data_IF_684121540538
#
_entry.id   IF_684121540538
#
_cell.length_a   1.000
_cell.length_b   1.000
_cell.length_c   1.000
_cell.angle_alpha   90.00
_cell.angle_beta   90.00
_cell.angle_gamma   90.00
#
_symmetry.space_group_name_H-M   'P 1'
#
loop_
_entity.id
_entity.type
_entity.pdbx_description
1 polymer ?
#
# COMPACT_ATOMS: atom_id res chain seq x y z
N UNK A 1 -0.79 33.37 -59.71
CA UNK A 1 -1.23 31.87 -59.74
C UNK A 1 -0.03 30.81 -58.73
N UNK A 2 -0.69 31.12 -57.29
CA UNK A 2 0.13 30.26 -56.62
C UNK A 2 -0.33 29.75 -55.39
N UNK A 3 -2.45 29.45 -55.07
CA UNK A 3 -2.93 29.10 -54.16
C UNK A 3 -2.42 27.45 -54.38
N UNK A 4 -2.32 26.71 -54.90
CA UNK A 4 -2.34 25.38 -54.97
C UNK A 4 -1.57 24.98 -54.23
N UNK A 5 0.04 25.46 -53.94
CA UNK A 5 0.82 25.12 -52.97
C UNK A 5 0.67 25.16 -51.56
N UNK A 6 0.55 26.26 -51.49
CA UNK A 6 0.02 26.37 -50.45
C UNK A 6 -1.27 25.55 -49.50
N UNK A 7 -2.09 25.27 -49.79
CA UNK A 7 -3.13 23.67 -49.48
C UNK A 7 -2.22 22.79 -49.29
N UNK A 8 -1.41 22.23 -50.12
CA UNK A 8 -0.81 21.13 -49.81
C UNK A 8 0.32 21.44 -49.04
N UNK A 9 0.95 22.41 -48.33
CA UNK A 9 1.68 22.46 -47.69
C UNK A 9 0.90 22.68 -46.25
N UNK A 10 -0.10 23.00 -46.08
CA UNK A 10 -1.42 22.81 -45.16
C UNK A 10 -1.76 21.57 -44.73
N UNK A 11 -1.79 20.67 -46.11
CA UNK A 11 -2.65 19.22 -45.73
C UNK A 11 -0.90 18.56 -45.23
N UNK A 12 0.18 18.51 -45.87
CA UNK A 12 1.30 18.43 -45.54
C UNK A 12 1.34 18.25 -43.57
N UNK A 13 1.29 19.18 -43.24
CA UNK A 13 1.61 19.83 -41.65
C UNK A 13 0.79 18.81 -41.05
N UNK A 14 -0.70 19.33 -41.58
CA UNK A 14 -1.97 18.53 -40.64
C UNK A 14 -1.84 16.54 -40.79
N UNK A 15 -1.63 16.51 -41.46
CA UNK A 15 -0.97 15.28 -41.82
C UNK A 15 0.42 14.66 -41.18
N UNK A 16 1.43 15.48 -41.06
CA UNK A 16 2.78 15.35 -40.27
C UNK A 16 1.84 15.04 -39.00
N UNK A 17 1.59 16.59 -38.68
CA UNK A 17 1.12 16.61 -37.19
C UNK A 17 -0.45 15.24 -36.96
N UNK A 18 -0.66 14.95 -37.86
CA UNK A 18 -1.85 13.39 -37.27
C UNK A 18 -1.06 12.75 -37.15
N UNK A 19 0.20 12.11 -38.53
CA UNK A 19 0.93 11.09 -38.49
C UNK A 19 1.68 11.01 -36.85
N UNK A 20 2.40 12.66 -37.03
CA UNK A 20 3.49 12.74 -35.26
C UNK A 20 2.50 12.17 -34.22
N UNK A 21 0.88 12.32 -33.71
CA UNK A 21 0.17 12.23 -33.14
C UNK A 21 -0.49 10.99 -32.97
N UNK A 22 -0.40 10.48 -33.87
CA UNK A 22 -0.43 8.38 -34.63
C UNK A 22 0.34 7.86 -34.43
N UNK A 23 1.84 8.00 -34.29
CA UNK A 23 3.00 7.67 -33.87
C UNK A 23 3.50 8.04 -32.79
N UNK A 24 3.33 8.92 -32.25
CA UNK A 24 3.71 8.77 -30.82
C UNK A 24 2.88 8.72 -29.67
N UNK A 25 1.73 7.85 -29.60
CA UNK A 25 0.76 6.99 -29.50
C UNK A 25 1.20 5.43 -28.96
N UNK A 26 2.69 4.91 -29.50
CA UNK A 26 3.06 3.84 -29.06
C UNK A 26 3.42 3.42 -28.00
N UNK A 27 2.90 4.40 -26.79
CA UNK A 27 3.53 4.37 -25.37
C UNK A 27 2.48 3.93 -24.99
N UNK A 28 2.80 3.66 -23.32
CA UNK A 28 2.16 2.84 -22.61
C UNK A 28 1.97 3.73 -21.25
N UNK A 29 0.22 4.00 -20.91
CA UNK A 29 0.05 5.36 -20.03
C UNK A 29 -0.70 4.78 -19.22
N UNK A 30 -0.48 5.19 -17.94
CA UNK A 30 -0.83 4.45 -16.35
C UNK A 30 -1.58 5.50 -15.76
N UNK A 31 -2.67 5.14 -14.76
CA UNK A 31 -3.68 6.28 -14.51
C UNK A 31 -2.61 6.67 -13.14
N UNK A 32 -2.72 8.18 -13.21
CA UNK A 32 -2.15 8.87 -11.92
C UNK A 32 -3.06 8.85 -10.84
N UNK A 33 -4.53 8.96 -11.05
CA UNK A 33 -5.58 9.39 -10.04
C UNK A 33 -6.62 9.41 -10.58
N UNK A 34 -7.69 9.42 -9.67
CA UNK A 34 -9.11 9.35 -9.90
C UNK A 34 -9.57 10.52 -9.06
N UNK A 35 -10.24 11.40 -9.51
CA UNK A 35 -10.95 13.04 -8.98
C UNK A 35 -12.39 12.63 -8.94
N UNK A 36 -12.82 12.51 -7.70
CA UNK A 36 -14.21 12.72 -8.21
C UNK A 36 -14.86 14.25 -7.40
N UNK A 37 -15.50 15.26 -8.23
CA UNK A 37 -16.12 16.43 -8.18
C UNK A 37 -17.70 16.24 -7.90
N UNK A 38 -18.05 16.40 -6.13
CA UNK A 38 -19.46 16.56 -5.72
C UNK A 38 -19.61 18.18 -5.96
N UNK A 39 -21.03 18.36 -5.89
CA UNK A 39 -21.38 19.70 -5.83
C UNK A 39 -22.87 19.76 -4.88
N UNK A 40 -22.75 20.32 -3.62
CA UNK A 40 -23.51 20.26 -2.60
C UNK A 40 -24.15 21.44 -2.57
N UNK A 41 -25.99 21.57 -2.36
CA UNK A 41 -26.46 22.65 -2.10
C UNK A 41 -26.77 22.66 -0.21
N UNK A 42 -25.81 23.87 0.26
CA UNK A 42 -25.86 23.92 1.52
C UNK A 42 -27.29 24.13 1.92
N UNK A 43 -27.73 23.27 3.30
CA UNK A 43 -28.62 23.36 3.97
C UNK A 43 -28.40 24.01 5.45
N UNK A 44 -28.26 25.12 5.76
CA UNK A 44 -28.17 25.61 7.51
C UNK A 44 -29.28 25.38 7.85
N UNK A 45 -29.25 24.75 9.15
CA UNK A 45 -29.42 24.86 9.68
C UNK A 45 -29.46 25.71 10.96
N UNK A 46 -30.21 26.79 11.33
CA UNK A 46 -30.53 28.02 12.16
C UNK A 46 -31.09 27.85 13.29
N UNK A 47 -30.71 27.12 14.48
CA UNK A 47 -31.35 26.90 15.50
C UNK A 47 -32.67 26.81 15.78
N UNK A 48 -33.19 25.83 16.36
CA UNK A 48 -34.27 26.23 17.73
C UNK A 48 -35.76 27.23 17.08
N UNK A 49 -36.77 26.29 17.14
CA UNK A 49 -38.27 27.21 17.07
C UNK A 49 -38.28 28.00 15.70
N UNK A 50 -39.17 27.64 14.97
CA UNK A 50 -39.54 27.36 13.25
C UNK A 50 -38.44 27.08 12.17
N UNK A 51 -38.46 25.93 11.75
CA UNK A 51 -37.85 24.98 10.48
C UNK A 51 -37.83 26.53 9.46
N UNK A 52 -37.23 27.51 9.48
CA UNK A 52 -37.26 28.34 8.35
C UNK A 52 -36.19 27.77 7.45
N UNK A 53 -36.63 27.09 6.23
CA UNK A 53 -35.61 26.92 5.31
C UNK A 53 -34.57 27.78 4.28
N UNK A 54 -33.66 28.21 5.12
CA UNK A 54 -33.22 29.46 4.17
C UNK A 54 -32.69 29.26 3.04
N UNK A 55 -33.03 29.03 1.78
CA UNK A 55 -32.22 28.00 0.19
C UNK A 55 -30.85 29.39 0.29
N UNK A 56 -30.31 28.60 0.29
CA UNK A 56 -28.50 29.07 0.18
C UNK A 56 -28.39 28.96 -1.03
N UNK A 57 -28.21 29.73 -2.11
CA UNK A 57 -27.51 29.87 -3.60
C UNK A 57 -26.28 29.54 -3.76
N UNK A 58 -25.23 29.19 -2.33
CA UNK A 58 -24.00 28.68 -2.62
C UNK A 58 -24.21 27.58 -2.91
N UNK A 59 -23.81 27.04 -4.25
CA UNK A 59 -22.89 25.46 -4.62
C UNK A 59 -21.64 25.76 -4.74
N UNK A 60 -22.00 24.96 -3.21
CA UNK A 60 -20.34 24.04 -2.87
C UNK A 60 -19.81 22.90 -3.55
N UNK A 61 -18.85 22.73 -3.60
CA UNK A 61 -17.61 21.97 -4.65
C UNK A 61 -16.80 21.25 -3.77
N UNK A 62 -16.81 20.02 -3.80
CA UNK A 62 -16.15 19.25 -2.99
C UNK A 62 -15.25 18.58 -3.81
N UNK A 63 -14.21 18.16 -3.76
CA UNK A 63 -12.94 17.26 -4.34
C UNK A 63 -12.37 16.64 -3.56
N UNK A 64 -12.35 15.00 -4.27
CA UNK A 64 -11.95 14.01 -3.96
C UNK A 64 -11.10 13.40 -4.51
N UNK A 65 -10.02 12.86 -3.94
CA UNK A 65 -8.68 12.23 -5.16
C UNK A 65 -8.48 10.66 -4.32
N UNK A 66 -8.92 9.72 -5.23
CA UNK A 66 -8.41 8.50 -5.27
C UNK A 66 -7.47 8.30 -6.22
N UNK A 67 -6.61 6.84 -5.42
CA UNK A 67 -5.76 6.23 -6.23
C UNK A 67 -6.19 4.96 -7.42
N UNK A 68 -5.60 5.51 -8.76
CA UNK A 68 -6.12 4.53 -9.30
C UNK A 68 -5.38 3.52 -10.47
N UNK A 69 -5.26 2.65 -10.65
CA UNK A 69 -4.39 1.61 -11.32
C UNK A 69 -4.98 0.68 -12.31
N UNK A 70 -4.90 1.67 -13.79
CA UNK A 70 -5.43 1.29 -15.17
C UNK A 70 -4.21 1.68 -15.88
N UNK A 71 -3.83 0.84 -17.07
CA UNK A 71 -3.07 0.78 -17.85
C UNK A 71 -3.27 1.30 -19.12
N UNK A 72 -3.23 1.98 -19.74
CA UNK A 72 -3.71 2.11 -21.44
C UNK A 72 -2.58 1.72 -22.49
N UNK A 73 -2.66 0.92 -23.47
CA UNK A 73 -1.75 0.96 -24.51
C UNK A 73 -2.20 0.78 -25.68
N UNK A 74 -1.83 1.49 -26.50
CA UNK A 74 -2.26 1.82 -28.13
C UNK A 74 -1.20 1.32 -29.05
N UNK A 75 -1.95 0.02 -29.32
CA UNK A 75 -0.92 -0.71 -30.44
C UNK A 75 -0.97 -0.48 -31.93
N UNK A 76 -1.77 -0.03 -32.27
CA UNK A 76 -1.74 0.93 -33.57
C UNK A 76 -2.79 2.29 -33.32
N UNK A 77 -3.04 2.52 -34.64
CA UNK A 77 -4.50 3.53 -35.19
C UNK A 77 -5.69 2.81 -34.52
N UNK A 78 -5.80 2.13 -34.79
CA UNK A 78 -7.46 1.39 -34.42
C UNK A 78 -7.73 0.92 -32.72
N UNK A 79 -6.81 0.11 -32.23
CA UNK A 79 -6.96 -0.75 -31.02
C UNK A 79 -5.76 0.11 -29.96
N UNK A 80 -6.46 -0.47 -28.72
CA UNK A 80 -5.96 0.01 -27.58
C UNK A 80 -6.29 -0.77 -26.59
N UNK A 81 -5.40 -1.68 -25.37
CA UNK A 81 -5.16 -2.33 -24.90
C UNK A 81 -5.75 -1.38 -23.45
N UNK A 82 -7.08 -1.82 -22.32
CA UNK A 82 -7.12 -1.03 -21.20
C UNK A 82 -7.20 -2.39 -20.60
N UNK A 83 -6.36 -2.33 -19.38
CA UNK A 83 -5.89 -2.80 -18.46
C UNK A 83 -5.83 -2.72 -16.83
N UNK A 84 -6.60 -3.15 -16.02
CA UNK A 84 -6.62 -3.20 -14.56
C UNK A 84 -5.08 -3.96 -14.30
N UNK A 85 -4.43 -2.71 -13.16
CA UNK A 85 -3.23 -3.43 -12.82
C UNK A 85 -3.32 -4.83 -11.89
N UNK A 86 -3.47 -6.33 -12.21
CA UNK A 86 -3.76 -7.30 -11.55
C UNK A 86 -4.78 -7.59 -12.54
N UNK A 87 -5.50 -7.59 -13.68
CA UNK A 87 -6.58 -7.85 -14.09
C UNK A 87 -6.11 -8.10 -15.65
N UNK A 88 -6.99 -8.89 -16.07
CA UNK A 88 -6.62 -9.26 -17.93
C UNK A 88 -7.24 -8.39 -18.53
N UNK A 89 -6.26 -8.36 -19.95
CA UNK A 89 -6.29 -7.01 -20.70
C UNK A 89 -7.06 -7.08 -21.89
N UNK A 90 -8.38 -6.07 -21.93
CA UNK A 90 -8.84 -5.26 -22.48
C UNK A 90 -8.75 -5.09 -23.80
N UNK A 91 -8.66 -5.47 -24.77
CA UNK A 91 -8.44 -5.42 -26.40
C UNK A 91 -10.01 -4.67 -26.88
N UNK A 92 -9.51 -2.69 -26.93
CA UNK A 92 -10.71 -2.17 -27.33
C UNK A 92 -10.39 -1.28 -28.84
N UNK A 93 -11.47 -0.78 -29.41
CA UNK A 93 -11.21 -0.06 -30.30
C UNK A 93 -11.83 1.56 -29.88
N UNK A 94 -10.41 2.01 -30.76
CA UNK A 94 -10.53 3.58 -30.43
C UNK A 94 -10.41 4.66 -31.34
N UNK A 95 -10.99 5.72 -31.58
CA UNK A 95 -10.92 6.94 -31.93
C UNK A 95 -10.57 8.26 -31.37
N UNK A 96 -9.31 9.00 -32.07
CA UNK A 96 -9.02 10.12 -31.88
C UNK A 96 -9.41 11.33 -32.98
N UNK A 97 -10.48 12.10 -32.18
CA UNK A 97 -10.69 13.38 -33.31
C UNK A 97 -10.63 14.97 -32.45
N UNK A 98 -10.17 15.81 -32.95
CA UNK A 98 -9.29 17.41 -32.06
C UNK A 98 -9.51 16.74 -30.85
N UNK A 99 -8.74 15.95 -30.10
CA UNK A 99 -7.83 15.96 -29.04
C UNK A 99 -9.23 14.96 -28.12
N UNK A 100 -10.90 15.08 -28.91
CA UNK A 100 -11.40 14.01 -27.83
C UNK A 100 -11.04 12.17 -27.85
N UNK A 101 -10.77 11.75 -27.70
CA UNK A 101 -10.68 10.26 -27.25
C UNK A 101 -11.94 9.22 -26.99
N UNK A 102 -12.51 8.91 -27.84
CA UNK A 102 -13.18 7.30 -27.56
C UNK A 102 -12.54 6.18 -27.67
N UNK A 103 -13.06 5.49 -26.52
CA UNK A 103 -13.00 4.13 -26.28
C UNK A 103 -13.87 3.17 -26.53
N UNK A 104 -13.87 2.13 -27.26
CA UNK A 104 -15.69 1.41 -27.49
C UNK A 104 -14.95 -0.28 -26.96
N UNK A 105 -15.85 -0.80 -26.56
CA UNK A 105 -15.67 -2.25 -26.59
C UNK A 105 -17.04 -3.21 -25.78
N UNK A 106 -17.06 -4.40 -26.17
CA UNK A 106 -18.34 -5.16 -26.12
C UNK A 106 -19.33 -4.40 -25.60
N UNK A 107 -19.61 -3.88 -24.45
CA UNK A 107 -20.47 -3.92 -22.72
C UNK A 107 -20.70 -1.82 -22.81
N UNK A 108 -19.79 -1.45 -23.49
CA UNK A 108 -19.89 -0.09 -23.87
C UNK A 108 -18.45 0.74 -24.17
N UNK A 109 -18.56 2.40 -23.94
CA UNK A 109 -17.92 3.37 -24.46
C UNK A 109 -17.18 4.10 -23.42
N UNK A 110 -16.43 4.73 -23.44
CA UNK A 110 -15.64 5.66 -22.57
C UNK A 110 -15.32 7.04 -23.57
N UNK A 111 -15.36 8.00 -22.53
CA UNK A 111 -15.01 8.98 -23.59
C UNK A 111 -13.67 9.85 -22.58
N UNK A 112 -13.19 10.70 -23.44
CA UNK A 112 -12.01 11.74 -22.84
C UNK A 112 -11.48 12.30 -23.55
N UNK A 113 -10.30 13.19 -22.88
CA UNK A 113 -9.09 14.25 -23.78
C UNK A 113 -7.90 13.40 -23.80
N UNK A 114 -7.42 13.51 -24.81
CA UNK A 114 -5.98 13.04 -24.99
C UNK A 114 -5.37 14.77 -25.25
N UNK A 115 -4.25 14.72 -24.87
CA UNK A 115 -3.36 15.82 -24.98
C UNK A 115 -1.62 15.26 -24.79
N UNK A 116 -0.56 16.11 -25.78
CA UNK A 116 0.68 15.49 -25.84
C UNK A 116 1.18 14.37 -24.54
N UNK A 117 0.34 15.41 -22.97
CA UNK A 117 1.17 15.14 -21.66
C UNK A 117 0.29 14.26 -20.74
N UNK A 118 -0.91 14.26 -21.03
CA UNK A 118 -2.15 13.81 -20.11
C UNK A 118 -3.32 13.13 -21.14
N UNK A 119 -3.61 11.90 -20.59
CA UNK A 119 -5.05 11.77 -21.39
C UNK A 119 -6.32 11.37 -19.54
N UNK A 120 -7.11 11.49 -20.15
CA UNK A 120 -8.39 12.09 -19.04
C UNK A 120 -9.63 11.46 -19.50
N UNK A 121 -9.92 10.58 -18.61
CA UNK A 121 -11.54 9.60 -19.21
C UNK A 121 -12.14 10.62 -17.94
N UNK A 122 -13.72 10.78 -18.14
CA UNK A 122 -14.44 11.76 -17.76
C UNK A 122 -15.87 10.97 -17.78
N UNK A 123 -16.55 10.87 -16.79
CA UNK A 123 -17.51 9.87 -16.59
C UNK A 123 -18.29 10.69 -15.78
N UNK A 124 -19.90 11.17 -16.07
CA UNK A 124 -21.09 12.03 -15.21
C UNK A 124 -21.64 10.88 -14.59
N UNK A 125 -21.48 10.66 -13.20
CA UNK A 125 -22.44 9.46 -12.56
C UNK A 125 -23.74 10.13 -11.99
N UNK A 126 -23.44 11.24 -12.20
CA UNK A 126 -25.17 11.55 -11.53
C UNK A 126 -25.33 13.89 -11.82
N UNK A 127 -26.48 14.09 -11.71
CA UNK A 127 -26.40 15.93 -11.65
C UNK A 127 -25.53 16.54 -11.17
N UNK A 128 -25.04 15.47 -9.74
CA UNK A 128 -24.19 16.56 -9.31
C UNK A 128 -22.90 15.76 -8.85
N UNK A 129 -22.96 14.67 -9.34
CA UNK A 129 -21.16 14.36 -9.72
C UNK A 129 -20.52 13.86 -10.85
N UNK A 130 -19.15 13.98 -10.90
CA UNK A 130 -18.54 13.64 -12.33
C UNK A 130 -17.35 12.86 -11.51
N UNK A 131 -16.80 11.71 -12.49
CA UNK A 131 -15.41 11.02 -11.86
C UNK A 131 -14.75 11.67 -13.51
N UNK A 132 -13.48 11.60 -12.54
CA UNK A 132 -12.23 11.94 -13.82
C UNK A 132 -11.12 11.30 -13.41
N UNK A 133 -10.97 10.13 -14.81
CA UNK A 133 -9.56 9.23 -14.33
C UNK A 133 -8.66 9.87 -15.15
N UNK A 134 -7.32 10.33 -14.67
CA UNK A 134 -6.08 11.20 -15.30
C UNK A 134 -5.23 9.72 -15.39
N UNK A 135 -4.75 10.20 -16.42
CA UNK A 135 -3.19 9.13 -16.97
C UNK A 135 -2.12 9.68 -17.35
N UNK A 136 -0.99 9.51 -16.70
CA UNK A 136 0.29 9.86 -16.93
C UNK A 136 0.66 9.12 -17.94
N UNK A 137 1.82 9.01 -18.68
CA UNK A 137 2.53 8.41 -19.87
C UNK A 137 4.15 7.34 -18.85
N UNK A 138 3.49 6.03 -18.75
CA UNK A 138 4.47 5.59 -18.21
C UNK A 138 6.06 5.97 -18.75
N UNK A 139 6.79 5.56 -17.46
CA UNK A 139 8.66 5.55 -17.79
C UNK A 139 8.58 4.67 -18.58
N UNK A 140 9.73 4.53 -20.11
CA UNK A 140 10.21 3.50 -20.27
C UNK A 140 10.78 2.55 -19.53
N UNK A 141 10.68 1.54 -19.95
CA UNK A 141 11.16 0.39 -18.81
C UNK A 141 12.21 -0.72 -20.14
N UNK A 142 13.33 -0.55 -19.30
CA UNK A 142 14.80 -1.25 -19.21
C UNK A 142 14.87 -2.42 -18.36
N UNK A 143 13.78 -2.87 -18.28
CA UNK A 143 13.50 -4.63 -17.58
C UNK A 143 13.80 -5.52 -18.45
N UNK A 144 14.86 -5.99 -18.73
CA UNK A 144 15.41 -7.04 -20.00
C UNK A 144 15.80 -7.94 -19.49
N UNK A 145 15.74 -7.89 -17.58
CA UNK A 145 15.83 -9.29 -17.38
C UNK A 145 14.77 -10.66 -17.24
N UNK A 146 14.49 -11.03 -17.88
CA UNK A 146 13.35 -12.03 -17.42
C UNK A 146 13.35 -12.80 -16.65
N UNK A 147 14.37 -12.48 -15.47
CA UNK A 147 14.19 -13.69 -14.63
C UNK A 147 13.66 -12.68 -13.60
N UNK A 148 13.79 -11.26 -13.40
CA UNK A 148 13.29 -10.26 -12.40
C UNK A 148 11.83 -10.13 -13.13
N UNK A 149 11.05 -10.42 -14.51
CA UNK A 149 9.85 -10.54 -14.50
C UNK A 149 9.27 -11.52 -14.32
N UNK A 150 9.63 -12.35 -13.67
CA UNK A 150 9.14 -13.82 -12.69
C UNK A 150 8.07 -14.26 -11.15
N UNK A 151 7.41 -14.06 -11.04
CA UNK A 151 6.60 -14.20 -9.81
C UNK A 151 7.82 -14.43 -8.95
N UNK A 152 8.56 -15.98 -9.42
CA UNK A 152 9.50 -16.55 -8.71
C UNK A 152 10.33 -16.01 -8.00
N UNK A 153 10.90 -14.88 -8.99
CA UNK A 153 11.93 -14.29 -8.39
C UNK A 153 11.94 -13.00 -6.83
N UNK A 154 10.11 -13.05 -7.01
CA UNK A 154 10.03 -12.13 -5.79
C UNK A 154 9.18 -13.33 -4.14
N UNK A 155 9.88 -14.74 -4.67
CA UNK A 155 9.20 -15.78 -3.96
C UNK A 155 10.20 -16.22 -2.78
N UNK A 156 9.75 -16.36 -1.15
CA UNK A 156 10.90 -16.80 -0.30
C UNK A 156 12.15 -15.38 -0.28
N UNK A 157 11.69 -14.64 -0.82
CA UNK A 157 12.64 -13.31 -0.19
C UNK A 157 12.68 -12.09 0.37
N UNK A 158 13.53 -10.91 0.77
CA UNK A 158 12.80 -9.87 1.97
C UNK A 158 13.51 -8.99 1.10
N UNK A 159 13.03 -7.82 1.03
CA UNK A 159 13.00 -6.57 -0.09
C UNK A 159 12.65 -5.31 1.32
N UNK A 160 13.54 -4.42 0.65
CA UNK A 160 13.43 -2.71 1.40
C UNK A 160 13.44 -1.94 0.37
N UNK A 161 12.29 -1.08 0.89
CA UNK A 161 11.50 -0.04 0.02
C UNK A 161 12.65 1.23 0.48
N UNK A 162 12.92 1.76 -0.45
CA UNK A 162 14.36 2.80 -0.35
C UNK A 162 13.83 4.38 -0.91
N UNK A 163 12.64 5.35 -0.80
CA UNK A 163 11.80 6.38 -1.18
C UNK A 163 12.55 7.25 -0.45
N UNK A 164 12.24 8.71 -0.87
CA UNK A 164 12.60 9.90 0.31
C UNK A 164 12.09 9.56 1.46
N UNK A 165 12.64 10.06 2.90
CA UNK A 165 12.68 10.14 3.99
C UNK A 165 10.93 10.48 4.88
N UNK A 166 10.80 11.30 3.55
CA UNK A 166 8.95 12.14 3.96
C UNK A 166 7.93 11.54 3.20
N UNK A 167 8.39 10.27 2.38
CA UNK A 167 7.33 9.11 1.99
C UNK A 167 6.70 8.29 3.16
N UNK A 168 5.74 7.87 2.56
CA UNK A 168 4.85 6.76 3.59
C UNK A 168 5.60 5.41 3.25
N UNK A 169 5.90 5.41 2.36
CA UNK A 169 7.06 4.31 1.41
C UNK A 169 8.15 4.30 1.94
N UNK A 170 9.25 5.50 2.84
CA UNK A 170 10.46 4.75 3.50
C UNK A 170 10.28 4.25 4.24
N UNK A 171 11.85 3.04 4.50
CA UNK A 171 12.10 1.93 5.20
C UNK A 171 10.88 0.96 4.89
N UNK A 172 10.26 0.82 4.27
CA UNK A 172 9.16 -0.44 4.75
C UNK A 172 9.77 -1.63 4.21
N UNK A 173 9.74 -2.85 4.69
CA UNK A 173 10.67 -4.24 4.17
C UNK A 173 9.32 -4.99 4.50
N UNK A 174 9.67 -5.56 2.80
CA UNK A 174 8.51 -6.75 2.81
C UNK A 174 9.05 -7.96 2.30
N UNK A 175 8.43 -8.86 3.15
CA UNK A 175 8.48 -10.24 3.15
C UNK A 175 7.91 -11.19 2.50
N UNK A 176 8.53 -11.35 1.34
CA UNK A 176 7.41 -12.36 -0.07
C UNK A 176 7.63 -13.72 0.00
N UNK A 177 7.06 -14.16 0.81
CA UNK A 177 7.13 -16.06 1.67
C UNK A 177 6.99 -16.84 0.38
N UNK A 178 5.26 -16.90 -0.33
CA UNK A 178 5.31 -17.58 -0.97
C UNK A 178 4.57 -16.85 -1.88
N UNK A 179 3.68 -17.29 -2.61
CA UNK A 179 2.50 -16.65 -4.37
C UNK A 179 1.26 -16.07 -3.17
N UNK A 180 1.10 -15.96 -2.18
CA UNK A 180 -0.01 -15.64 -1.51
C UNK A 180 0.53 -15.07 0.05
N UNK A 181 1.80 -15.10 0.46
CA UNK A 181 1.73 -14.75 1.81
C UNK A 181 3.07 -13.51 2.24
N UNK A 182 2.20 -12.29 2.46
CA UNK A 182 3.63 -11.12 2.56
C UNK A 182 3.40 -10.90 4.20
N UNK A 183 4.96 -10.29 4.46
CA UNK A 183 5.04 -9.72 5.84
C UNK A 183 5.67 -8.82 5.36
N UNK A 184 4.90 -7.60 6.11
CA UNK A 184 5.32 -5.81 5.45
C UNK A 184 5.75 -5.67 7.09
N UNK A 185 6.56 -4.65 7.42
CA UNK A 185 7.60 -4.05 8.44
C UNK A 185 7.55 -2.42 7.62
N UNK A 186 6.33 -1.40 8.84
CA UNK A 186 7.07 -0.35 7.93
C UNK A 186 7.59 0.60 9.23
N UNK A 187 9.02 1.46 8.71
CA UNK A 187 9.69 1.91 9.58
C UNK A 187 8.73 3.45 10.64
N UNK A 188 8.07 3.94 9.42
CA UNK A 188 7.52 5.53 9.65
C UNK A 188 6.38 5.54 10.47
N UNK A 189 5.84 4.44 10.76
CA UNK A 189 4.42 4.65 11.58
C UNK A 189 4.85 3.99 13.19
N UNK A 190 4.29 4.43 14.10
CA UNK A 190 4.16 3.94 15.51
C UNK A 190 4.08 2.11 15.58
N UNK A 191 4.30 1.66 14.86
CA UNK A 191 3.73 -0.10 14.30
C UNK A 191 4.38 -0.63 13.50
N UNK A 192 5.41 -1.29 14.29
CA UNK A 192 6.07 -2.84 13.45
C UNK A 192 4.95 -3.71 13.14
N UNK A 193 4.00 -3.02 12.01
CA UNK A 193 2.86 -3.83 11.44
C UNK A 193 3.07 -5.20 11.17
N UNK A 194 2.56 -6.16 11.74
CA UNK A 194 2.63 -7.77 10.72
C UNK A 194 1.41 -7.71 9.99
N UNK A 195 1.43 -7.57 9.17
CA UNK A 195 0.11 -7.88 8.60
C UNK A 195 0.16 -9.26 7.31
N UNK A 196 -0.71 -9.60 7.34
CA UNK A 196 -0.64 -11.00 6.64
C UNK A 196 -1.78 -9.95 5.18
N UNK A 197 -0.86 -10.17 3.96
CA UNK A 197 -1.53 -9.46 2.79
C UNK A 197 -1.23 -10.52 1.92
N UNK A 198 -2.54 -10.42 1.04
CA UNK A 198 -1.77 -11.35 -0.44
C UNK A 198 -1.32 -10.55 -1.33
N UNK A 199 -0.54 -10.45 -1.74
CA UNK A 199 0.46 -10.01 -2.94
C UNK A 199 0.20 -10.67 -3.99
N UNK A 200 0.93 -10.34 -5.34
CA UNK A 200 1.19 -10.73 -6.60
C UNK A 200 1.79 -10.13 -7.41
N UNK A 201 2.33 -10.64 -8.55
CA UNK A 201 3.06 -9.57 -9.77
C UNK A 201 1.86 -9.85 -11.05
N UNK A 202 2.25 -8.05 -11.51
CA UNK A 202 1.17 -8.41 -12.67
C UNK A 202 2.59 -7.54 -14.13
N UNK A 203 2.70 -8.55 -14.81
CA UNK A 203 3.78 -8.24 -15.75
C UNK A 203 3.16 -7.48 -17.01
N UNK A 204 3.58 -6.38 -17.67
CA UNK A 204 3.13 -5.77 -19.44
C UNK A 204 4.67 -5.42 -19.99
N UNK A 205 4.61 -6.40 -20.92
CA UNK A 205 5.91 -5.74 -21.55
C UNK A 205 6.57 -5.88 -20.98
N UNK A 206 7.45 -4.94 -20.46
CA UNK A 206 9.03 -5.00 -19.55
C UNK A 206 8.79 -4.20 -18.23
N UNK A 207 7.22 -4.02 -18.31
CA UNK A 207 6.99 -3.75 -16.86
C UNK A 207 6.65 -4.40 -16.24
N UNK A 208 6.85 -4.40 -14.65
CA UNK A 208 6.40 -5.24 -12.79
C UNK A 208 6.10 -4.18 -12.25
N UNK A 209 4.75 -4.99 -12.05
CA UNK A 209 3.90 -4.25 -11.13
C UNK A 209 4.16 -5.43 -9.76
N UNK A 210 4.48 -5.02 -8.64
CA UNK A 210 3.57 -5.75 -7.59
C UNK A 210 3.13 -4.89 -6.83
N UNK A 211 1.97 -6.25 -6.54
CA UNK A 211 0.28 -5.53 -5.95
C UNK A 211 0.29 -6.37 -4.89
N UNK A 212 0.04 -5.46 -3.47
CA UNK A 212 -0.54 -6.38 -2.04
C UNK A 212 -1.54 -5.58 -1.52
N UNK A 213 -2.12 -6.60 -1.41
CA UNK A 213 -3.57 -5.90 -0.06
C UNK A 213 -3.03 -6.26 1.53
N UNK A 214 -3.53 -4.67 1.66
CA UNK A 214 -3.53 -4.60 3.21
C UNK A 214 -4.83 -5.23 3.72
N UNK A 215 -4.70 -6.10 4.91
CA UNK A 215 -6.06 -6.97 5.18
C UNK A 215 -6.55 -5.92 6.68
N UNK A 216 -5.75 -5.21 6.62
CA UNK A 216 -6.19 -4.17 8.49
C UNK A 216 -6.64 -2.93 7.68
N UNK A 217 -6.34 -1.95 6.68
CA UNK A 217 -6.33 -1.13 6.38
C UNK A 217 -6.87 -1.85 4.58
N UNK A 218 -8.27 -1.98 4.45
CA UNK A 218 -8.24 -2.77 3.32
C UNK A 218 -8.26 -2.27 2.02
N UNK A 219 -6.42 -1.61 1.86
CA UNK A 219 -5.83 -0.50 0.72
C UNK A 219 -5.25 -1.56 -0.47
N UNK A 220 -5.34 -1.28 -1.45
CA UNK A 220 -4.42 -1.58 -2.34
C UNK A 220 -3.50 -0.95 -3.09
N UNK A 221 -2.12 -1.44 -2.57
CA UNK A 221 -0.65 -0.95 -2.98
C UNK A 221 0.03 -1.51 -4.45
N UNK A 222 0.39 -0.65 -5.05
CA UNK A 222 0.84 -1.01 -6.18
C UNK A 222 2.49 -0.22 -6.66
N UNK A 223 3.36 -0.81 -6.64
CA UNK A 223 4.99 -0.56 -6.91
C UNK A 223 4.93 -1.14 -8.09
N UNK A 224 5.64 0.09 -8.83
CA UNK A 224 5.57 0.19 -10.67
C UNK A 224 7.46 0.13 -10.95
N UNK A 225 7.50 -1.08 -11.28
CA UNK A 225 9.30 -1.37 -11.53
C UNK A 225 9.45 -1.26 -13.24
N UNK A 226 10.56 -0.71 -13.69
CA UNK A 226 10.45 0.04 -14.98
C UNK A 226 12.49 -0.20 -15.62
N UNK A 227 13.20 -0.39 -14.36
CA UNK A 227 14.49 -0.67 -14.56
C UNK A 227 15.21 -1.34 -13.41
N UNK A 228 16.23 -2.05 -13.90
CA UNK A 228 17.31 -2.76 -12.92
C UNK A 228 18.55 -2.53 -12.56
N UNK A 229 19.31 -2.03 -11.62
CA UNK A 229 20.67 -1.85 -11.28
C UNK A 229 21.06 -2.71 -10.19
N UNK A 230 21.75 -3.93 -10.63
CA UNK A 230 22.01 -5.10 -9.92
C UNK A 230 21.20 -5.69 -9.33
N UNK A 231 20.96 -5.96 -7.60
CA UNK A 231 19.92 -6.50 -7.53
C UNK A 231 19.10 -5.60 -6.58
N UNK A 232 19.05 -4.37 -7.29
CA UNK A 232 17.78 -3.13 -6.93
C UNK A 232 16.81 -3.09 -8.12
N UNK A 233 15.55 -3.51 -8.04
CA UNK A 233 14.51 -2.86 -8.93
C UNK A 233 14.20 -1.15 -8.47
N UNK A 234 13.93 -0.72 -9.74
CA UNK A 234 13.97 1.09 -9.88
C UNK A 234 12.26 1.37 -10.52
N UNK A 235 12.09 1.95 -9.63
CA UNK A 235 10.36 2.29 -9.73
C UNK A 235 9.73 3.32 -9.11
N UNK A 236 8.64 3.75 -9.23
CA UNK A 236 7.59 4.18 -8.82
C UNK A 236 6.33 4.09 -8.22
N UNK A 237 5.49 4.46 -7.38
CA UNK A 237 4.50 4.51 -6.53
C UNK A 237 3.49 5.80 -5.74
N UNK A 238 2.81 5.60 -5.95
CA UNK A 238 1.61 6.59 -5.31
C UNK A 238 1.85 6.71 -3.85
N UNK A 239 2.04 8.05 -3.43
CA UNK A 239 1.92 8.30 -2.32
C UNK A 239 0.51 8.18 -1.63
N UNK A 240 0.04 7.52 -0.63
CA UNK A 240 -1.49 7.56 0.01
C UNK A 240 -1.50 8.75 0.80
N UNK A 241 -2.57 9.62 0.73
CA UNK A 241 -3.33 10.91 1.06
C UNK A 241 -4.54 10.68 1.38
N UNK A 242 -5.08 11.76 2.32
CA UNK A 242 -5.95 11.41 2.82
C UNK A 242 -7.63 12.32 2.01
N UNK A 243 -7.17 11.62 0.96
CA UNK A 243 -8.30 11.83 -0.32
C UNK A 243 -8.40 13.46 -0.18
N UNK A 244 -8.21 14.58 -0.46
CA UNK A 244 -8.05 15.90 -0.26
C UNK A 244 -7.08 16.40 -0.73
N UNK A 245 -6.40 15.31 -1.42
CA UNK A 245 -4.98 16.16 -2.18
C UNK A 245 -4.62 14.92 -3.35
N UNK A 246 -4.02 15.77 -4.30
CA UNK A 246 -4.01 14.55 -5.54
C UNK A 246 -2.73 13.57 -5.32
N UNK A 247 -2.50 12.44 -5.48
CA UNK A 247 -2.00 11.60 -4.68
C UNK A 247 -0.73 11.48 -5.90
N UNK A 248 0.82 11.87 -5.20
CA UNK A 248 2.24 12.04 -6.09
C UNK A 248 2.48 10.84 -6.26
N UNK A 249 3.06 11.02 -7.44
CA UNK A 249 4.05 9.53 -7.75
C UNK A 249 5.16 9.88 -7.16
N UNK A 250 6.19 9.12 -6.39
CA UNK A 250 6.41 8.91 -6.22
C UNK A 250 8.35 7.93 -6.41
N UNK A 251 9.71 8.21 -6.84
CA UNK A 251 10.47 7.50 -7.10
C UNK A 251 10.64 6.65 -5.89
N UNK A 252 11.15 5.26 -6.23
CA UNK A 252 11.52 4.42 -5.54
C UNK A 252 12.20 3.52 -5.38
N UNK A 253 12.93 2.99 -4.75
CA UNK A 253 13.63 1.77 -5.04
C UNK A 253 13.70 0.56 -4.00
N UNK A 254 13.36 -0.68 -4.87
CA UNK A 254 13.21 -2.12 -3.94
C UNK A 254 14.80 -2.87 -3.85
N UNK A 255 15.05 -2.97 -2.99
CA UNK A 255 16.52 -3.43 -2.80
C UNK A 255 16.47 -4.89 -2.19
N UNK A 256 17.20 -5.72 -2.52
CA UNK A 256 17.07 -7.81 -1.24
C UNK A 256 18.33 -7.38 -0.74
N UNK A 257 17.74 -7.60 0.33
CA UNK A 257 18.61 -7.30 1.65
C UNK A 257 19.21 -9.12 2.45
N UNK A 258 18.12 -9.89 0.90
CA UNK A 258 18.13 -11.28 1.17
C UNK A 258 18.20 -12.12 2.86
N UNK A 259 17.48 -13.20 2.58
CA UNK A 259 17.50 -13.72 4.20
C UNK A 259 18.70 -14.40 4.92
N UNK A 260 18.74 -13.94 6.20
CA UNK A 260 20.12 -14.05 7.29
C UNK A 260 20.35 -15.58 6.93
N UNK A 261 22.05 -15.90 6.93
CA UNK A 261 22.33 -17.13 7.05
C UNK A 261 22.10 -17.92 8.09
N UNK A 262 22.51 -19.64 8.48
CA UNK A 262 22.08 -20.15 9.44
C UNK A 262 23.38 -19.42 10.43
N UNK A 263 24.06 -19.20 10.36
CA UNK A 263 25.24 -18.47 11.34
C UNK A 263 24.66 -17.39 11.93
N UNK A 264 24.41 -16.80 11.36
CA UNK A 264 23.50 -15.21 11.45
C UNK A 264 22.59 -15.46 12.30
N UNK A 265 21.53 -16.51 12.09
CA UNK A 265 20.19 -16.81 12.97
C UNK A 265 20.71 -17.43 13.95
N UNK A 266 21.37 -18.67 14.26
CA UNK A 266 21.65 -18.88 15.49
C UNK A 266 22.13 -18.08 16.27
N UNK A 267 22.84 -17.01 15.92
CA UNK A 267 24.04 -15.77 17.06
C UNK A 267 22.51 -15.05 17.40
N UNK A 268 21.25 -14.67 16.30
CA UNK A 268 20.24 -13.98 16.96
C UNK A 268 19.42 -14.52 17.81
N UNK A 269 19.39 -16.18 17.90
CA UNK A 269 18.48 -17.04 18.49
C UNK A 269 19.34 -16.92 20.19
N UNK A 270 20.80 -17.32 19.93
CA UNK A 270 21.42 -17.63 21.15
C UNK A 270 21.06 -16.00 21.75
N UNK A 271 21.05 -15.05 21.66
CA UNK A 271 20.95 -13.37 22.25
C UNK A 271 19.64 -13.28 22.75
N UNK A 272 18.39 -14.20 22.26
CA UNK A 272 17.20 -13.91 22.23
C UNK A 272 16.64 -15.03 23.71
N UNK A 273 17.44 -16.34 23.53
CA UNK A 273 16.85 -16.77 24.98
C UNK A 273 17.76 -16.26 26.27
N UNK A 274 16.64 -16.35 27.23
CA UNK A 274 16.62 -15.88 28.32
C UNK A 274 15.27 -15.57 28.79
N UNK A 275 15.27 -15.08 29.69
CA UNK A 275 14.09 -14.37 30.48
C UNK A 275 13.91 -12.92 29.96
N UNK A 276 12.94 -12.13 29.71
CA UNK A 276 12.83 -10.74 29.39
C UNK A 276 11.78 -10.31 30.04
N UNK A 277 12.25 -9.13 30.84
CA UNK A 277 10.36 -8.41 31.65
C UNK A 277 11.18 -6.85 31.24
N UNK A 278 9.47 -6.69 30.65
CA UNK A 278 9.06 -5.15 30.51
C UNK A 278 9.85 -4.06 31.30
N UNK A 279 10.00 -3.00 30.68
CA UNK A 279 10.55 -1.56 31.83
C UNK A 279 10.03 -0.37 31.64
N UNK A 280 9.33 -0.64 30.47
CA UNK A 280 8.67 0.55 30.16
C UNK A 280 7.13 0.35 30.69
N UNK A 281 7.10 0.41 32.24
CA UNK A 281 5.67 0.62 32.94
C UNK A 281 5.29 1.79 33.57
N UNK A 282 3.61 1.61 33.03
CA UNK A 282 2.67 1.28 32.41
C UNK A 282 2.83 1.32 30.90
N UNK A 283 2.91 0.03 30.65
CA UNK A 283 3.04 0.02 28.71
C UNK A 283 1.64 0.79 29.32
N UNK A 284 1.89 1.63 28.07
CA UNK A 284 0.84 2.61 27.74
C UNK A 284 -0.19 1.99 26.66
N UNK A 285 -1.51 1.76 27.41
CA UNK A 285 -2.99 1.54 26.62
C UNK A 285 -3.59 3.07 25.99
N UNK A 286 -3.67 2.72 24.92
CA UNK A 286 -4.23 3.75 24.65
C UNK A 286 -5.80 4.00 25.12
N UNK A 287 -6.05 5.50 26.27
CA UNK A 287 -7.25 5.25 27.14
C UNK A 287 -8.66 5.44 26.43
N UNK A 288 -8.79 5.16 25.47
CA UNK A 288 -9.80 5.57 24.53
C UNK A 288 -11.00 4.28 24.54
N UNK A 289 -11.28 3.33 25.62
CA UNK A 289 -12.18 2.40 25.67
C UNK A 289 -13.62 2.79 26.81
N UNK A 290 -14.34 3.94 27.07
CA UNK A 290 -14.87 4.18 28.10
C UNK A 290 -14.36 4.75 29.44
N UNK A 291 -15.03 3.96 30.50
CA UNK A 291 -14.29 4.37 31.80
C UNK A 291 -13.23 2.96 32.33
N UNK A 292 -13.02 2.32 31.38
CA UNK A 292 -12.21 0.99 31.94
C UNK A 292 -10.58 1.76 32.01
N UNK A 293 -9.93 0.91 32.89
CA UNK A 293 -8.49 1.48 33.52
C UNK A 293 -7.50 0.03 33.70
N UNK A 294 -6.53 -0.01 32.70
CA UNK A 294 -5.61 -0.86 32.57
C UNK A 294 -4.02 -0.35 33.90
N UNK A 295 -4.06 -1.33 34.76
CA UNK A 295 -2.78 -0.64 35.58
C UNK A 295 -1.75 -1.48 36.05
N UNK A 296 -0.83 -1.18 36.47
CA UNK A 296 0.67 -2.15 36.94
C UNK A 296 0.35 -2.88 35.92
N UNK A 297 0.95 -3.28 34.54
CA UNK A 297 0.57 -4.27 33.53
C UNK A 297 2.63 -4.45 33.33
N UNK A 298 2.48 -6.02 33.55
CA UNK A 298 3.54 -6.62 33.76
C UNK A 298 3.70 -7.48 32.73
N UNK A 299 4.72 -7.64 31.62
CA UNK A 299 4.51 -8.17 30.26
C UNK A 299 6.35 -8.76 30.98
N UNK A 300 6.52 -10.14 30.62
CA UNK A 300 7.53 -11.06 30.48
C UNK A 300 7.35 -12.04 29.73
N UNK A 301 8.60 -12.24 28.40
CA UNK A 301 8.73 -13.43 27.81
C UNK A 301 10.11 -14.16 28.14
N UNK A 302 9.83 -15.35 28.18
CA UNK A 302 10.90 -16.16 28.53
C UNK A 302 11.59 -17.24 27.23
N UNK A 303 12.09 -17.10 26.45
CA UNK A 303 12.54 -18.00 25.81
C UNK A 303 13.89 -19.23 26.14
N UNK A 304 13.56 -20.11 25.63
CA UNK A 304 14.81 -21.99 26.35
C UNK A 304 15.23 -22.28 24.89
N UNK A 305 16.31 -22.32 25.64
CA UNK A 305 17.24 -23.75 24.15
C UNK A 305 16.56 -24.18 23.49
N UNK A 306 15.80 -25.50 24.38
CA UNK A 306 14.54 -25.91 23.51
C UNK A 306 13.48 -25.39 22.59
N UNK A 307 13.91 -24.26 22.29
CA UNK A 307 13.01 -23.08 21.42
C UNK A 307 11.20 -23.74 21.82
N UNK A 308 10.90 -23.84 23.49
CA UNK A 308 10.20 -23.44 24.40
C UNK A 308 10.54 -22.09 24.71
N UNK A 309 8.95 -21.47 24.79
CA UNK A 309 8.41 -20.33 25.29
C UNK A 309 7.15 -20.29 26.54
N UNK A 310 7.66 -19.22 27.06
CA UNK A 310 6.45 -18.96 28.36
C UNK A 310 6.05 -17.81 28.46
N UNK A 311 5.08 -17.12 27.95
CA UNK A 311 4.28 -15.36 28.31
C UNK A 311 3.64 -15.46 29.06
N UNK A 312 4.12 -14.03 29.91
CA UNK A 312 3.07 -14.06 31.56
C UNK A 312 2.99 -12.54 30.66
N UNK A 313 1.54 -12.38 30.99
CA UNK A 313 0.87 -11.00 31.42
C UNK A 313 0.12 -10.88 32.54
N UNK A 314 0.00 -9.66 33.31
CA UNK A 314 -0.86 -9.44 34.82
C UNK A 314 -1.14 -8.37 34.86
N UNK A 315 -1.64 -7.67 35.30
CA UNK A 315 -1.94 -6.09 35.68
C UNK A 315 -3.41 -6.15 36.53
N UNK A 316 -4.00 -4.82 37.08
CA UNK A 316 -5.16 -4.31 37.37
C UNK A 316 -5.96 -3.90 36.48
N UNK A 317 -7.10 -4.86 36.23
CA UNK A 317 -8.02 -4.01 35.40
C UNK A 317 -8.76 -3.64 36.08
N UNK A 318 -9.37 -2.21 36.34
CA UNK A 318 -10.48 -1.84 36.72
C UNK A 318 -11.74 -1.15 34.99
N UNK A 319 -12.86 -1.70 36.29
CA UNK A 319 -14.04 -1.45 35.01
C UNK A 319 -15.38 -1.28 36.24
N UNK A 320 -16.06 -0.36 35.57
CA UNK A 320 -17.32 0.19 36.17
C UNK A 320 -16.94 0.21 37.96
N UNK A 321 -15.63 0.62 38.09
CA UNK A 321 -14.96 0.60 39.10
C UNK A 321 -15.11 -0.49 40.09
N UNK A 322 -15.18 -1.37 39.24
CA UNK A 322 -14.66 -2.64 39.83
C UNK A 322 -12.69 -3.17 39.59
N UNK A 323 -12.27 -3.48 41.09
CA UNK A 323 -10.64 -3.71 40.51
C UNK A 323 -10.90 -4.89 40.64
N UNK A 324 -10.01 -5.49 39.00
CA UNK A 324 -9.96 -6.79 39.59
C UNK A 324 -8.32 -7.25 39.12
N UNK A 325 -7.31 -8.18 39.86
CA UNK A 325 -6.47 -8.72 39.63
C UNK A 325 -6.54 -9.65 37.61
N UNK A 326 -6.09 -9.59 36.70
CA UNK A 326 -5.64 -10.34 35.98
C UNK A 326 -4.57 -10.67 35.58
N UNK A 327 -4.56 -11.96 35.44
CA UNK A 327 -2.86 -12.78 34.65
C UNK A 327 -3.32 -13.81 33.50
N UNK A 328 -2.48 -13.96 32.93
CA UNK A 328 -2.56 -14.67 31.81
C UNK A 328 -1.61 -15.27 31.21
N UNK A 329 -1.03 -16.58 31.22
CA UNK A 329 0.09 -17.52 30.33
C UNK A 329 -0.54 -17.94 29.06
N UNK A 330 0.52 -17.81 28.25
CA UNK A 330 0.68 -18.51 27.01
C UNK A 330 1.73 -19.25 26.95
N UNK A 331 1.98 -20.44 26.66
CA UNK A 331 3.21 -21.67 26.37
C UNK A 331 2.97 -21.98 24.85
N UNK A 332 4.37 -22.56 24.60
CA UNK A 332 4.18 -23.16 23.13
C UNK A 332 5.47 -22.96 22.45
N UNK A 333 5.74 -23.46 21.28
CA UNK A 333 7.60 -23.36 20.81
C UNK A 333 7.95 -22.20 19.71
N UNK A 334 8.85 -21.66 20.04
CA UNK A 334 8.95 -20.39 19.56
C UNK A 334 9.89 -20.74 18.03
N UNK A 335 10.04 -19.86 17.01
CA UNK A 335 11.14 -19.83 15.72
C UNK A 335 11.38 -18.28 15.43
N UNK A 336 12.55 -18.44 15.39
CA UNK A 336 13.06 -16.89 14.33
C UNK A 336 13.31 -17.20 13.29
N UNK A 337 11.83 -16.30 12.56
CA UNK A 337 11.86 -15.97 10.86
C UNK A 337 13.36 -15.65 10.20
N UNK A 338 13.27 -16.16 8.87
CA UNK A 338 14.96 -16.65 7.95
C UNK A 338 15.29 -14.86 8.12
N UNK A 339 14.42 -14.00 8.09
CA UNK A 339 14.85 -12.56 8.12
C UNK A 339 15.13 -11.87 9.17
N UNK A 340 15.24 -12.77 10.63
CA UNK A 340 16.05 -12.44 12.03
C UNK A 340 14.69 -10.94 12.24
N UNK A 341 14.05 -10.75 11.61
CA UNK A 341 12.95 -9.40 12.25
C UNK A 341 11.23 -10.30 13.04
N UNK A 342 11.31 -11.27 12.56
CA UNK A 342 9.88 -11.92 13.52
C UNK A 342 10.49 -13.10 14.11
N UNK A 343 9.65 -12.91 15.23
CA UNK A 343 9.81 -14.46 16.35
C UNK A 343 7.91 -14.90 15.84
N UNK A 344 8.19 -16.16 15.42
CA UNK A 344 6.64 -16.81 15.50
C UNK A 344 6.31 -17.73 16.69
N UNK A 345 5.68 -17.44 17.60
CA UNK A 345 5.05 -17.85 18.95
C UNK A 345 3.87 -19.08 18.67
N UNK A 346 4.35 -20.19 18.58
CA UNK A 346 3.21 -20.98 17.60
C UNK A 346 2.77 -21.68 19.67
N UNK A 347 1.53 -21.37 19.58
CA UNK A 347 0.82 -22.01 20.96
C UNK A 347 0.82 -23.24 21.28
N UNK A 348 0.25 -24.09 22.19
CA UNK A 348 -0.17 -25.52 22.27
C UNK A 348 -1.07 -25.94 21.53
N UNK A 349 -2.17 -24.83 21.00
CA UNK A 349 -3.38 -24.91 20.02
C UNK A 349 -2.67 -25.02 18.64
N UNK A 350 -1.51 -24.67 18.30
CA UNK A 350 -1.00 -24.23 16.69
C UNK A 350 -1.45 -23.09 16.14
N UNK A 351 -1.84 -21.93 16.98
CA UNK A 351 -2.02 -20.92 17.12
C UNK A 351 -0.58 -19.92 16.70
N UNK A 352 -0.64 -19.06 15.71
CA UNK A 352 0.82 -18.54 15.11
C UNK A 352 0.42 -16.86 15.91
N UNK A 353 1.38 -16.66 16.77
CA UNK A 353 1.66 -14.90 16.99
C UNK A 353 2.69 -14.68 16.16
N UNK A 354 2.91 -13.59 15.97
CA UNK A 354 3.97 -12.75 15.54
C UNK A 354 4.37 -12.24 16.21
N UNK A 355 5.97 -11.78 16.95
CA UNK A 355 6.92 -10.50 17.51
C UNK A 355 7.58 -10.32 16.20
N UNK A 356 7.32 -8.80 16.21
CA UNK A 356 8.60 -7.79 15.28
C UNK A 356 9.20 -7.76 16.54
N UNK A 357 10.87 -7.21 15.66
CA UNK A 357 12.26 -7.44 16.67
C UNK A 357 12.41 -5.92 16.47
N UNK A 358 12.70 -4.99 16.79
CA UNK A 358 13.10 -3.56 16.27
C UNK A 358 14.46 -3.50 16.86
N UNK A 359 14.60 -3.81 17.77
CA UNK A 359 15.92 -4.14 18.56
C UNK A 359 16.37 -5.58 19.35
N UNK A 360 17.08 -5.83 18.97
CA UNK A 360 17.75 -6.86 20.02
C UNK A 360 19.65 -7.08 19.88
N UNK A 361 19.81 -6.34 21.48
CA UNK A 361 21.53 -7.30 22.20
C UNK A 361 21.32 -8.03 23.26
N UNK A 362 22.42 -8.49 23.73
CA UNK A 362 22.39 -9.43 24.57
C UNK A 362 21.49 -8.58 26.42
N UNK A 363 21.23 -7.67 26.50
CA UNK A 363 20.16 -7.03 27.17
C UNK A 363 19.27 -6.42 27.59
N UNK A 364 19.15 -5.70 26.08
CA UNK A 364 18.16 -5.25 25.30
C UNK A 364 17.53 -5.66 24.45
N UNK A 365 15.91 -5.54 24.51
CA UNK A 365 14.72 -6.59 23.54
C UNK A 365 13.52 -5.31 23.48
N UNK A 366 13.24 -4.52 22.22
CA UNK A 366 12.68 -4.02 21.87
C UNK A 366 11.97 -4.47 20.88
N UNK A 367 10.45 -5.22 21.45
CA UNK A 367 9.49 -6.03 20.43
C UNK A 367 8.58 -4.89 20.01
N UNK A 368 7.63 -4.84 18.57
CA UNK A 368 6.59 -4.83 18.58
C UNK A 368 5.54 -5.96 18.75
N UNK A 369 4.34 -5.97 19.51
CA UNK A 369 3.34 -6.98 19.81
C UNK A 369 2.31 -6.53 19.96
N UNK A 370 0.93 -7.22 18.73
CA UNK A 370 -0.39 -7.30 19.24
C UNK A 370 -0.76 -8.15 19.48
N UNK A 371 -1.07 -7.05 21.10
CA UNK A 371 -0.96 -7.74 22.53
C UNK A 371 -2.65 -7.94 22.60
N UNK A 372 -2.93 -8.83 22.82
CA UNK A 372 -4.78 -9.32 23.40
C UNK A 372 -4.70 -8.71 24.82
N UNK A 373 -5.24 -7.68 25.19
CA UNK A 373 -4.96 -7.64 26.69
C UNK A 373 -5.65 -8.47 27.24
N UNK A 374 -5.42 -8.51 28.73
CA UNK A 374 -5.90 -9.50 30.06
C UNK A 374 -7.25 -9.06 30.02
N UNK A 375 -7.92 -8.60 29.04
CA UNK A 375 -9.53 -9.31 28.48
C UNK A 375 -10.01 -9.34 27.30
N UNK A 376 -10.41 -10.65 26.89
CA UNK A 376 -10.37 -11.52 25.95
C UNK A 376 -10.80 -10.61 24.59
N UNK A 377 -11.47 -9.42 24.71
CA UNK A 377 -11.91 -8.83 23.49
C UNK A 377 -11.51 -7.76 23.29
N UNK A 378 -9.93 -7.38 23.21
CA UNK A 378 -9.36 -6.44 23.42
C UNK A 378 -7.92 -6.35 23.01
N UNK A 379 -7.35 -6.05 21.48
CA UNK A 379 -6.18 -5.90 21.12
C UNK A 379 -5.58 -4.87 21.07
N UNK A 380 -4.51 -4.52 21.17
CA UNK A 380 -3.49 -3.36 21.47
C UNK A 380 -2.41 -3.36 20.85
N UNK A 381 -1.97 -3.01 19.64
CA UNK A 381 -0.48 -2.55 18.85
C UNK A 381 0.68 -1.94 19.99
N UNK A 382 1.69 -2.80 20.27
CA UNK A 382 2.99 -2.00 21.12
C UNK A 382 4.19 -2.48 20.69
N UNK A 383 4.61 -1.29 20.73
CA UNK A 383 5.97 -1.64 21.48
C UNK A 383 6.52 -1.85 22.98
N UNK A 384 6.82 -2.64 23.21
CA UNK A 384 7.88 -3.39 24.69
C UNK A 384 8.90 -2.88 25.15
N UNK A 385 9.50 -2.29 25.59
CA UNK A 385 11.33 -2.78 25.79
C UNK A 385 11.69 -3.63 27.12
N UNK A 386 12.48 -4.11 26.82
CA UNK A 386 12.49 -5.59 27.57
C UNK A 386 14.00 -5.33 27.87
N UNK A 387 14.61 -5.83 29.25
CA UNK A 387 15.73 -6.42 29.54
C UNK A 387 15.74 -7.68 30.29
N UNK A 388 16.70 -8.09 30.25
CA UNK A 388 17.19 -10.05 30.61
C UNK A 388 17.50 -10.14 32.04
#
# INVERSE_FOLDING_TARGET
MTRPLQYLFLGFLFLITQQSFAQTNNDIWISSYLKETQKNKEVVDLSGEEIKMVKLDSIQTSFYYHESYLLLDFLDDNYVIIKGIGEKDLKCKYTIKRGKLKITFDKGKIKGYVTEKLIVFKEKVSKTSTKEIFFERINESHLTDSQKLKESFLENTNWTINADINSYNYGTELHLLNDNELRIIQINEDYGYNNWGNWKTDLYKNHLFLIYNDVIRPEKRVYHFYRTNNDTLIGNTFEHSNFTEKPKLTNIKLSNTNFLNNTQLTVLESKLIGNWHAINNPIPFDPIFGSDTLTNEKFEIIFDENKKFSLLKSGTLTKDSIVSDKKFILKGNWKLDKSGKFIELIDDDNSIRLITLSKLTENDLEIFYRIRALDENLFSNRIIKMKK
#
